data_IF_081708765844
#
_entry.id   IF_081708765844
#
_cell.length_a   1.000
_cell.length_b   1.000
_cell.length_c   1.000
_cell.angle_alpha   90.00
_cell.angle_beta   90.00
_cell.angle_gamma   90.00
#
_symmetry.space_group_name_H-M   'P 1'
#
loop_
_entity.id
_entity.type
_entity.pdbx_description
1 polymer ?
#
# COMPACT_ATOMS: atom_id res chain seq x y z
N UNK A 1 7.15 7.78 -24.73
CA UNK A 1 8.41 7.36 -23.94
C UNK A 1 8.11 8.00 -22.43
N UNK A 2 7.42 9.47 -22.83
CA UNK A 2 7.70 10.47 -21.08
C UNK A 2 6.29 10.25 -20.16
N UNK A 3 5.72 9.48 -20.99
CA UNK A 3 4.70 8.66 -20.13
C UNK A 3 4.80 7.77 -18.83
N UNK A 4 5.84 6.78 -19.18
CA UNK A 4 6.21 5.54 -18.72
C UNK A 4 7.26 6.22 -17.32
N UNK A 5 8.05 7.20 -18.10
CA UNK A 5 9.07 7.38 -17.04
C UNK A 5 8.67 8.57 -15.93
N UNK A 6 7.51 9.39 -16.20
CA UNK A 6 6.73 10.02 -15.55
C UNK A 6 6.48 8.97 -14.31
N UNK A 7 5.67 8.08 -14.74
CA UNK A 7 4.97 7.06 -13.76
C UNK A 7 5.91 6.51 -12.86
N UNK A 8 6.72 6.15 -13.19
CA UNK A 8 8.40 5.30 -12.41
C UNK A 8 8.60 6.29 -11.54
N UNK A 9 8.70 7.60 -11.76
CA UNK A 9 9.05 8.85 -10.86
C UNK A 9 7.81 8.74 -9.69
N UNK A 10 6.58 9.28 -10.47
CA UNK A 10 5.59 8.82 -9.22
C UNK A 10 5.38 8.01 -8.18
N UNK A 11 5.57 6.58 -8.79
CA UNK A 11 6.02 5.44 -8.10
C UNK A 11 6.84 5.53 -6.83
N UNK A 12 7.98 5.90 -7.63
CA UNK A 12 9.29 6.26 -6.53
C UNK A 12 9.35 7.22 -5.35
N UNK A 13 8.36 8.34 -6.21
CA UNK A 13 8.22 9.19 -4.71
C UNK A 13 7.37 8.99 -3.55
N UNK A 14 6.13 7.86 -4.44
CA UNK A 14 5.23 7.34 -3.05
C UNK A 14 5.69 6.31 -2.23
N UNK A 15 7.11 5.80 -2.79
CA UNK A 15 7.55 4.91 -2.07
C UNK A 15 8.18 5.32 -1.14
N UNK A 16 9.07 6.68 -1.46
CA UNK A 16 9.78 7.38 -0.86
C UNK A 16 9.00 7.67 0.27
N UNK A 17 8.14 8.62 -0.13
CA UNK A 17 7.12 8.96 0.86
C UNK A 17 6.88 8.10 1.82
N UNK A 18 6.15 6.45 1.63
CA UNK A 18 5.97 5.67 2.61
C UNK A 18 6.91 5.50 3.85
N UNK A 19 8.76 5.62 3.63
CA UNK A 19 9.09 5.59 4.61
C UNK A 19 9.33 7.39 5.36
N UNK A 20 9.03 8.28 4.87
CA UNK A 20 8.63 9.36 6.04
C UNK A 20 7.57 9.48 6.69
N UNK A 21 6.52 8.28 6.63
CA UNK A 21 4.88 8.48 7.26
C UNK A 21 5.37 7.60 8.94
N UNK A 22 4.57 8.29 9.55
CA UNK A 22 4.61 7.53 10.77
C UNK A 22 4.19 6.23 10.90
N UNK A 23 4.74 5.27 10.17
CA UNK A 23 4.13 3.46 10.57
C UNK A 23 5.56 3.09 10.64
N UNK A 24 4.59 1.78 11.51
CA UNK A 24 5.89 0.55 11.73
C UNK A 24 6.83 0.30 10.79
N UNK A 25 8.06 -0.12 10.93
CA UNK A 25 8.94 -1.02 10.12
C UNK A 25 8.55 -2.12 9.24
N UNK A 26 7.88 -2.63 10.30
CA UNK A 26 7.16 -4.10 9.87
C UNK A 26 6.00 -4.06 8.60
N UNK A 27 5.28 -3.09 8.91
CA UNK A 27 4.13 -2.35 7.66
C UNK A 27 4.93 -1.70 6.55
N UNK A 28 5.88 -1.15 6.61
CA UNK A 28 6.49 -0.50 5.64
C UNK A 28 7.47 -1.57 4.65
N UNK A 29 7.99 -2.69 5.66
CA UNK A 29 8.27 -4.17 5.09
C UNK A 29 7.32 -5.07 4.01
N UNK A 30 6.47 -5.17 4.78
CA UNK A 30 5.06 -5.91 3.92
C UNK A 30 4.91 -4.93 2.80
N UNK A 31 4.57 -3.92 2.85
CA UNK A 31 4.06 -2.57 1.42
C UNK A 31 5.39 -2.74 0.82
N UNK A 32 7.04 -2.96 0.66
CA UNK A 32 7.25 -3.06 0.01
C UNK A 32 7.79 -4.80 -0.35
N UNK A 33 7.28 -5.61 0.48
CA UNK A 33 7.23 -7.09 -0.33
C UNK A 33 5.87 -6.99 -1.10
N UNK A 34 5.00 -6.30 -0.83
CA UNK A 34 3.67 -6.54 -1.58
C UNK A 34 3.86 -5.55 -3.27
N UNK A 35 4.30 -4.46 -3.30
CA UNK A 35 4.73 -3.57 -4.55
C UNK A 35 5.50 -4.48 -5.37
N UNK A 36 6.73 -5.03 -4.61
CA UNK A 36 7.70 -6.24 -5.16
C UNK A 36 7.16 -7.25 -6.08
N UNK A 37 5.71 -7.75 -5.18
CA UNK A 37 5.06 -8.74 -6.05
C UNK A 37 3.78 -7.94 -6.64
N UNK A 38 3.21 -6.69 -6.80
CA UNK A 38 2.88 -6.79 -7.51
C UNK A 38 2.99 -6.69 -8.94
N UNK A 39 4.80 -5.57 -8.68
CA UNK A 39 5.67 -5.73 -10.34
C UNK A 39 5.69 -6.50 -10.76
N UNK A 40 5.99 -7.87 -10.28
CA UNK A 40 6.10 -8.99 -10.88
C UNK A 40 5.16 -9.48 -11.96
N UNK A 41 3.39 -9.25 -10.99
CA UNK A 41 2.30 -9.81 -11.81
C UNK A 41 1.63 -8.51 -13.01
N UNK A 42 3.05 -7.70 -13.51
CA UNK A 42 2.74 -6.82 -14.09
C UNK A 42 1.72 -6.14 -14.29
N UNK A 43 1.71 -5.41 -12.91
CA UNK A 43 0.36 -4.64 -12.58
C UNK A 43 1.36 -3.06 -13.07
N UNK A 44 0.37 -1.99 -13.42
CA UNK A 44 0.52 -0.89 -14.46
C UNK A 44 0.99 -0.42 -12.65
N UNK A 45 2.24 0.78 -13.00
CA UNK A 45 2.57 1.94 -12.00
C UNK A 45 1.90 2.51 -11.43
N UNK A 46 1.08 3.24 -11.75
CA UNK A 46 -0.14 3.47 -11.63
C UNK A 46 -1.14 3.18 -10.57
N UNK A 47 -1.27 1.58 -10.64
CA UNK A 47 -2.35 1.01 -9.84
C UNK A 47 -1.46 0.89 -8.86
N UNK A 48 0.04 0.45 -9.03
CA UNK A 48 0.63 0.37 -7.44
C UNK A 48 0.41 1.48 -6.80
N UNK A 49 1.26 2.58 -7.43
CA UNK A 49 0.73 3.71 -6.34
C UNK A 49 -0.11 4.19 -5.49
N UNK A 50 -1.82 3.71 -6.07
CA UNK A 50 -2.99 3.70 -5.94
C UNK A 50 -2.42 3.21 -4.55
N UNK A 51 -1.95 1.42 -4.45
CA UNK A 51 -2.28 0.97 -3.70
C UNK A 51 -1.27 0.53 -2.06
N UNK A 52 -0.12 1.74 -2.56
CA UNK A 52 1.13 2.25 -1.79
C UNK A 52 0.61 3.14 -0.92
N UNK A 53 -0.11 4.39 -1.33
CA UNK A 53 -1.19 5.26 -0.90
C UNK A 53 -1.83 4.93 0.15
N UNK A 54 -2.92 3.66 -0.40
CA UNK A 54 -3.98 3.41 0.49
C UNK A 54 -3.54 2.78 1.84
N UNK A 55 -2.29 1.75 1.39
CA UNK A 55 -1.56 0.90 2.20
C UNK A 55 -1.00 1.74 3.40
N UNK A 56 -0.66 3.22 2.72
CA UNK A 56 0.31 3.94 3.71
C UNK A 56 -0.72 4.42 5.27
N UNK A 57 -1.68 5.02 4.23
CA UNK A 57 -3.10 5.75 5.07
C UNK A 57 -3.55 4.63 6.49
N UNK A 58 -3.64 2.93 5.29
CA UNK A 58 -4.16 2.35 6.65
C UNK A 58 -3.48 2.43 7.63
N UNK A 59 -2.30 1.77 7.57
CA UNK A 59 -1.03 1.67 8.62
C UNK A 59 -0.95 3.04 9.56
N UNK A 60 -1.68 4.41 8.41
CA UNK A 60 -1.59 5.67 9.26
C UNK A 60 -2.91 5.67 10.44
N UNK A 61 -4.05 4.95 9.98
CA UNK A 61 -5.43 4.55 10.16
C UNK A 61 -5.39 4.19 11.55
N UNK A 62 -5.04 3.21 11.34
CA UNK A 62 -5.16 1.65 12.53
C UNK A 62 -4.46 1.87 13.60
N UNK A 63 -2.78 2.54 13.23
CA UNK A 63 -1.73 2.36 14.15
C UNK A 63 -1.06 1.38 15.06
N UNK A 64 -1.89 0.25 13.77
CA UNK A 64 -1.02 -0.96 14.69
C UNK A 64 -0.64 -1.52 13.07
N UNK A 65 0.43 -2.73 13.11
CA UNK A 65 0.91 -3.88 12.48
C UNK A 65 -0.41 -3.93 11.74
N UNK A 66 -0.08 -4.72 10.40
CA UNK A 66 -1.29 -5.13 9.64
C UNK A 66 -1.82 -6.37 9.99
N UNK A 67 -0.47 -7.49 10.31
CA UNK A 67 -1.11 -8.15 11.31
C UNK A 67 -2.07 -8.71 12.30
N UNK A 68 -2.19 -7.74 12.94
CA UNK A 68 -2.43 -7.33 14.62
C UNK A 68 -3.69 -6.23 13.76
N UNK A 69 -4.64 -6.02 12.73
CA UNK A 69 -5.78 -5.61 12.70
C UNK A 69 -6.84 -6.27 12.73
N UNK A 70 -7.64 -6.53 13.29
CA UNK A 70 -9.06 -7.41 13.67
C UNK A 70 -9.72 -7.16 12.35
N UNK A 71 -10.41 -8.36 11.98
CA UNK A 71 -12.14 -7.96 10.96
C UNK A 71 -12.48 -6.87 11.14
N UNK A 72 -12.72 -6.65 12.32
CA UNK A 72 -13.79 -5.32 12.71
C UNK A 72 -13.15 -4.86 11.95
N UNK A 73 -12.18 -4.07 12.73
CA UNK A 73 -11.31 -3.22 12.10
C UNK A 73 -10.88 -2.78 10.65
N UNK A 74 -11.26 -3.87 10.09
CA UNK A 74 -10.87 -4.01 8.86
C UNK A 74 -12.21 -3.66 8.04
N UNK A 75 -13.37 -4.14 8.40
CA UNK A 75 -14.63 -3.87 8.34
C UNK A 75 -15.40 -2.32 8.54
N UNK A 76 -14.42 -1.67 9.40
CA UNK A 76 -15.05 0.09 9.54
C UNK A 76 -13.99 0.41 8.80
N UNK A 77 -13.25 0.37 8.08
CA UNK A 77 -12.26 1.59 7.28
C UNK A 77 -12.71 1.71 6.68
N UNK A 78 -12.53 2.55 5.75
CA UNK A 78 -12.65 3.66 4.52
C UNK A 78 -12.62 2.56 3.47
N UNK A 79 -13.77 2.81 2.39
CA UNK A 79 -14.11 1.74 1.11
C UNK A 79 -12.94 1.29 0.45
N UNK A 80 -11.64 2.38 0.47
CA UNK A 80 -10.27 1.83 -0.67
C UNK A 80 -9.67 0.75 0.54
N UNK A 81 -10.28 0.78 1.30
CA UNK A 81 -9.30 -0.41 2.39
C UNK A 81 -10.38 -2.09 2.62
N UNK A 82 -11.48 -1.96 2.61
CA UNK A 82 -12.19 -2.96 2.33
C UNK A 82 -11.87 -3.96 1.23
N UNK A 83 -11.72 -2.86 0.12
CA UNK A 83 -11.40 -3.69 -1.05
C UNK A 83 -9.91 -4.11 -0.75
N UNK A 84 -9.05 -4.07 -0.12
CA UNK A 84 -7.80 -4.20 0.18
C UNK A 84 -7.64 -5.45 1.06
N UNK A 85 -8.85 -5.57 2.20
CA UNK A 85 -8.77 -6.53 2.59
C UNK A 85 -9.54 -7.50 2.09
N UNK A 86 -9.91 -7.43 1.72
CA UNK A 86 -11.32 -8.30 0.99
C UNK A 86 -10.09 -9.38 -0.36
N UNK A 87 -9.11 -8.66 -0.85
CA UNK A 87 -8.14 -9.43 -1.99
C UNK A 87 -6.96 -9.84 -1.04
N UNK A 88 -6.95 -9.84 0.24
CA UNK A 88 -5.25 -10.55 0.79
C UNK A 88 -5.91 -11.45 1.58
N UNK A 89 -7.17 -11.33 2.31
CA UNK A 89 -8.01 -12.34 3.26
C UNK A 89 -8.73 -13.80 2.09
N UNK A 90 -8.30 -13.72 1.29
CA UNK A 90 -8.93 -15.20 0.10
C UNK A 90 -7.54 -16.16 0.28
#
# INVERSE_FOLDING_TARGET
MLTIYNREKEHLSQFKRLFKRNITQYNKDIIEKFDKYLSAQIISLKRRSKYLWILGKLAELFGKDFDKVTREEGDNAPIPAKLFFSLLLL
#
